data_IF_646617521909
#
_entry.id   IF_646617521909
#
_cell.length_a   1.000
_cell.length_b   1.000
_cell.length_c   1.000
_cell.angle_alpha   90.00
_cell.angle_beta   90.00
_cell.angle_gamma   90.00
#
_symmetry.space_group_name_H-M   'P 1'
#
loop_
_entity.id
_entity.type
_entity.pdbx_description
1 polymer ?
#
# COMPACT_ATOMS: atom_id res chain seq x y z
N UNK A 1 -14.24 -10.73 -42.94
CA UNK A 1 -13.38 -9.34 -42.71
C UNK A 1 -14.12 -8.32 -40.97
N UNK A 2 -13.35 -8.25 -40.77
CA UNK A 2 -13.64 -7.68 -39.42
C UNK A 2 -12.28 -7.28 -38.79
N UNK A 3 -12.29 -5.30 -39.57
CA UNK A 3 -11.16 -4.61 -39.17
C UNK A 3 -10.75 -4.41 -38.27
N UNK A 4 -9.94 -4.45 -37.51
CA UNK A 4 -9.07 -4.23 -36.83
C UNK A 4 -9.43 -2.29 -35.48
N UNK A 5 -9.96 -2.86 -34.82
CA UNK A 5 -10.09 -1.59 -33.67
C UNK A 5 -9.18 -1.43 -33.34
N UNK A 6 -8.54 0.06 -33.73
CA UNK A 6 -7.29 0.84 -33.23
C UNK A 6 -7.75 0.80 -31.85
N UNK A 7 -7.16 -0.02 -30.61
CA UNK A 7 -7.12 0.66 -29.13
C UNK A 7 -6.34 1.97 -29.29
N UNK A 8 -6.97 3.35 -29.64
CA UNK A 8 -5.97 4.87 -28.77
C UNK A 8 -5.64 4.19 -27.41
N UNK A 9 -4.62 3.73 -27.27
CA UNK A 9 -4.35 3.88 -25.69
C UNK A 9 -4.47 5.57 -25.55
N UNK A 10 -5.27 6.01 -24.58
CA UNK A 10 -5.39 6.79 -23.88
C UNK A 10 -3.71 7.72 -23.23
N UNK A 11 -3.21 8.61 -24.48
CA UNK A 11 -2.03 9.32 -23.86
C UNK A 11 -1.81 10.11 -22.98
N UNK A 12 -1.77 9.96 -21.72
CA UNK A 12 -2.07 11.22 -20.69
C UNK A 12 -1.13 12.07 -20.87
N UNK A 13 -2.11 13.12 -21.33
CA UNK A 13 -0.97 14.68 -21.55
C UNK A 13 -0.97 15.24 -20.18
N UNK A 14 0.59 15.94 -20.66
CA UNK A 14 1.02 16.91 -19.05
C UNK A 14 -0.29 18.07 -19.11
N UNK A 15 -1.03 18.59 -19.40
CA UNK A 15 -2.43 19.62 -19.93
C UNK A 15 -3.28 18.75 -18.82
N UNK A 16 -3.44 17.56 -19.00
CA UNK A 16 -4.50 16.78 -18.18
C UNK A 16 -4.13 16.44 -16.98
N UNK A 17 -2.91 16.02 -16.44
CA UNK A 17 -2.31 16.25 -14.89
C UNK A 17 -2.25 17.49 -14.33
N UNK A 18 -1.98 18.16 -15.36
CA UNK A 18 -1.61 19.51 -14.31
C UNK A 18 -3.26 20.12 -14.16
N UNK A 19 -4.41 19.73 -14.52
CA UNK A 19 -5.72 20.12 -14.40
C UNK A 19 -6.33 19.46 -13.42
N UNK A 20 -5.70 18.65 -13.29
CA UNK A 20 -6.70 17.17 -12.26
C UNK A 20 -5.47 17.14 -10.96
N UNK A 21 -4.25 18.11 -10.83
CA UNK A 21 -3.47 18.09 -9.79
C UNK A 21 -4.11 18.61 -8.63
N UNK A 22 -4.96 17.71 -7.63
CA UNK A 22 -5.65 18.09 -6.22
C UNK A 22 -5.27 17.43 -5.42
N UNK A 23 -4.88 18.01 -4.34
CA UNK A 23 -4.63 17.44 -2.92
C UNK A 23 -5.53 16.55 -2.53
N UNK A 24 -5.22 14.99 -2.36
CA UNK A 24 -6.42 13.90 -1.56
C UNK A 24 -5.82 13.19 -0.87
N UNK A 25 -6.75 12.42 -0.28
CA UNK A 25 -6.10 11.07 0.18
C UNK A 25 -5.83 10.19 -0.51
N UNK A 26 -4.78 9.30 0.08
CA UNK A 26 -3.92 8.35 -1.14
C UNK A 26 -5.45 6.59 -0.87
N UNK A 27 -6.15 7.03 0.05
CA UNK A 27 -7.47 5.89 0.13
C UNK A 27 -6.64 4.50 0.45
N UNK A 28 -5.46 4.60 1.48
CA UNK A 28 -5.15 3.40 1.70
C UNK A 28 -5.67 2.41 2.36
N UNK A 29 -7.06 3.49 3.16
CA UNK A 29 -8.07 2.85 4.18
C UNK A 29 -9.11 4.14 4.21
N UNK A 30 -10.51 3.72 3.88
CA UNK A 30 -11.52 4.59 4.16
C UNK A 30 -12.59 4.49 5.43
N UNK A 31 -12.29 4.89 6.88
CA UNK A 31 -12.33 6.76 6.63
C UNK A 31 -10.90 6.20 6.79
N UNK A 32 -9.55 7.56 6.56
CA UNK A 32 -8.09 7.77 6.62
C UNK A 32 -7.96 7.64 7.81
N UNK A 33 -6.75 7.00 7.44
CA UNK A 33 -5.90 7.37 8.97
C UNK A 33 -6.06 8.51 10.13
N UNK A 34 -5.81 9.86 9.67
CA UNK A 34 -5.93 10.82 10.55
C UNK A 34 -6.90 11.13 11.56
N UNK A 35 -8.11 10.07 10.57
CA UNK A 35 -9.50 9.92 11.56
C UNK A 35 -9.20 8.94 12.94
N UNK A 36 -8.60 8.42 12.95
CA UNK A 36 -8.48 7.67 14.20
C UNK A 36 -8.18 8.14 15.71
N UNK A 37 -8.82 8.05 16.47
CA UNK A 37 -8.95 8.78 17.64
C UNK A 37 -8.66 7.66 19.01
N UNK A 38 -7.81 8.53 20.00
CA UNK A 38 -6.95 7.70 20.66
C UNK A 38 -8.07 7.22 21.79
N UNK A 39 -9.17 7.54 21.71
CA UNK A 39 -10.20 6.98 22.51
C UNK A 39 -10.74 5.35 21.95
N UNK A 40 -10.21 4.75 21.02
CA UNK A 40 -10.31 3.56 20.79
C UNK A 40 -8.87 2.98 20.77
N UNK A 41 -9.10 2.07 22.21
CA UNK A 41 -7.83 1.43 22.82
C UNK A 41 -7.72 -0.36 22.57
N UNK A 42 -6.59 -0.38 23.88
CA UNK A 42 -6.30 -2.01 23.83
C UNK A 42 -7.88 -2.86 23.85
N UNK A 43 -8.60 -2.82 24.90
CA UNK A 43 -9.68 -3.54 24.76
C UNK A 43 -11.04 -3.44 24.16
N UNK A 44 -11.05 -2.56 23.06
CA UNK A 44 -12.08 -2.05 21.98
C UNK A 44 -11.58 -3.16 20.93
N UNK A 45 -9.94 -2.78 20.73
CA UNK A 45 -9.38 -4.26 19.88
C UNK A 45 -9.70 -5.51 19.91
N UNK A 46 -9.38 -6.00 21.38
CA UNK A 46 -9.37 -7.19 21.90
C UNK A 46 -11.14 -7.85 21.99
N UNK A 47 -11.86 -6.91 21.88
CA UNK A 47 -13.24 -7.28 21.26
C UNK A 47 -13.53 -7.53 20.22
N UNK A 48 -12.98 -6.66 19.23
CA UNK A 48 -13.05 -7.08 17.73
C UNK A 48 -12.24 -8.21 17.84
N UNK A 49 -11.30 -8.62 18.25
CA UNK A 49 -10.83 -10.09 17.96
C UNK A 49 -11.33 -11.03 18.35
N UNK A 50 -12.18 -10.73 19.79
CA UNK A 50 -12.99 -11.94 19.76
C UNK A 50 -14.11 -11.95 19.05
N UNK A 51 -14.90 -10.89 18.57
CA UNK A 51 -16.02 -10.73 18.04
C UNK A 51 -15.67 -11.95 16.44
N UNK A 52 -14.45 -11.41 15.95
CA UNK A 52 -14.02 -12.20 14.68
C UNK A 52 -13.88 -13.71 14.77
N UNK A 53 -13.49 -14.16 16.22
CA UNK A 53 -13.55 -15.71 16.63
C UNK A 53 -14.51 -16.54 16.78
N UNK A 54 -15.42 -15.62 17.17
CA UNK A 54 -17.04 -15.70 17.41
C UNK A 54 -17.94 -15.96 15.94
N UNK A 55 -16.82 -15.77 15.32
CA UNK A 55 -17.67 -15.99 13.27
C UNK A 55 -18.71 -14.33 13.59
N UNK A 56 -18.28 -13.75 14.23
CA UNK A 56 -19.70 -12.26 14.69
C UNK A 56 -19.30 -11.57 12.44
N UNK A 57 -20.43 -11.48 11.92
CA UNK A 57 -20.44 -10.57 10.88
C UNK A 57 -20.23 -11.64 10.03
N UNK A 58 -20.00 -12.85 9.09
CA UNK A 58 -19.84 -13.72 8.24
C UNK A 58 -21.01 -14.70 8.10
N UNK A 59 -22.03 -14.57 6.67
CA UNK A 59 -22.67 -15.82 6.79
C UNK A 59 -21.70 -16.50 5.55
N UNK A 60 -21.44 -17.71 6.13
CA UNK A 60 -20.41 -18.21 5.07
C UNK A 60 -18.96 -18.99 6.04
N UNK A 61 -18.86 -18.37 6.89
CA UNK A 61 -16.95 -19.00 7.87
C UNK A 61 -16.50 -17.65 7.87
N UNK A 62 -15.59 -17.37 8.57
CA UNK A 62 -14.91 -16.64 8.92
C UNK A 62 -13.88 -16.02 7.91
N UNK A 63 -14.17 -14.81 7.61
CA UNK A 63 -13.32 -13.38 6.86
C UNK A 63 -11.74 -14.30 6.40
N UNK A 64 -11.19 -14.42 5.42
CA UNK A 64 -9.71 -14.56 4.64
C UNK A 64 -8.83 -13.69 5.72
N UNK A 65 -7.68 -14.16 6.23
CA UNK A 65 -6.99 -12.87 7.38
C UNK A 65 -5.45 -12.91 6.54
N UNK A 66 -5.26 -11.80 6.70
CA UNK A 66 -3.47 -11.69 6.60
C UNK A 66 -2.79 -11.05 7.71
N UNK A 67 -1.84 -11.31 7.68
CA UNK A 67 -0.55 -10.75 8.64
C UNK A 67 0.38 -9.95 8.06
N UNK A 68 0.53 -8.53 8.57
CA UNK A 68 1.43 -7.58 8.76
C UNK A 68 2.68 -7.48 9.48
N UNK A 69 3.77 -7.77 9.28
CA UNK A 69 4.70 -7.46 10.59
C UNK A 69 5.71 -6.51 9.99
N UNK A 70 5.50 -5.19 10.90
CA UNK A 70 6.79 -4.30 10.80
C UNK A 70 8.04 -4.67 11.37
N UNK A 71 8.97 -4.29 10.44
CA UNK A 71 10.34 -4.21 10.77
C UNK A 71 10.99 -3.49 10.94
N UNK A 72 10.69 -2.34 11.97
CA UNK A 72 11.35 -0.80 11.94
C UNK A 72 12.78 -0.50 11.32
N UNK A 73 13.64 -1.93 11.69
CA UNK A 73 15.26 -1.30 11.67
C UNK A 73 15.63 -0.69 10.17
N UNK A 74 16.63 -0.10 10.22
CA UNK A 74 17.20 -0.09 8.79
C UNK A 74 19.06 0.32 9.12
N UNK A 75 19.57 -0.18 9.02
CA UNK A 75 21.34 -0.04 8.49
C UNK A 75 21.88 1.56 8.29
N UNK A 76 21.13 1.95 7.67
CA UNK A 76 21.56 3.28 6.52
C UNK A 76 20.41 4.63 6.46
N UNK A 77 20.44 5.26 7.03
CA UNK A 77 19.24 6.14 6.64
C UNK A 77 19.16 7.24 5.12
N UNK A 78 18.28 6.65 4.64
CA UNK A 78 17.83 7.25 3.23
C UNK A 78 17.17 8.61 3.28
N UNK A 79 17.56 9.81 2.95
CA UNK A 79 17.19 11.36 3.66
C UNK A 79 15.70 11.14 2.65
N UNK A 80 15.02 10.50 1.80
CA UNK A 80 13.74 10.82 1.29
C UNK A 80 12.77 9.81 2.20
N UNK A 81 13.22 9.17 3.00
CA UNK A 81 12.46 7.88 3.79
C UNK A 81 11.35 9.02 4.82
N UNK A 82 9.81 8.50 4.04
CA UNK A 82 8.94 9.13 5.07
C UNK A 82 8.08 7.85 6.34
N UNK A 83 8.64 6.93 6.01
CA UNK A 83 8.58 5.52 6.72
C UNK A 83 8.24 5.48 8.66
N UNK A 84 7.85 4.65 8.87
CA UNK A 84 8.07 4.43 9.99
C UNK A 84 9.83 3.77 10.11
N UNK A 85 10.70 3.99 11.38
CA UNK A 85 11.61 3.42 11.08
C UNK A 85 12.60 3.71 12.26
N UNK A 86 13.92 3.08 12.71
CA UNK A 86 14.73 3.01 13.33
C UNK A 86 16.12 2.70 12.93
N UNK A 87 16.63 4.42 12.86
CA UNK A 87 17.95 3.69 11.97
C UNK A 87 19.20 3.31 13.10
N UNK A 88 19.79 2.34 12.99
CA UNK A 88 20.62 1.41 13.72
C UNK A 88 21.58 0.51 13.62
N UNK A 89 22.72 0.76 13.76
CA UNK A 89 23.77 -0.42 13.69
C UNK A 89 24.10 -1.48 14.76
N UNK A 90 23.26 -1.11 15.63
CA UNK A 90 23.20 -2.21 16.54
C UNK A 90 22.32 -3.61 16.70
N UNK A 91 22.65 -4.57 16.14
CA UNK A 91 21.42 -5.31 16.18
C UNK A 91 21.30 -6.28 16.62
N UNK A 92 21.98 -6.19 18.06
CA UNK A 92 21.20 -6.24 19.53
C UNK A 92 19.93 -5.79 19.56
N UNK A 93 19.35 -5.02 18.87
CA UNK A 93 17.94 -4.41 19.03
C UNK A 93 17.00 -5.08 18.12
N UNK A 94 17.38 -5.68 17.47
CA UNK A 94 16.83 -7.18 16.85
C UNK A 94 15.88 -8.09 17.46
N UNK A 95 16.69 -8.66 18.58
CA UNK A 95 16.30 -9.48 19.27
C UNK A 95 15.69 -9.17 20.04
N UNK A 96 15.67 -8.62 20.85
CA UNK A 96 14.55 -7.27 22.09
C UNK A 96 13.34 -7.36 21.50
N UNK A 97 13.82 -6.67 20.26
CA UNK A 97 12.11 -6.46 19.34
C UNK A 97 11.37 -7.85 18.65
N UNK A 98 12.16 -8.38 18.79
CA UNK A 98 11.70 -10.35 18.71
C UNK A 98 11.15 -11.16 19.50
N UNK A 99 11.35 -10.56 20.49
CA UNK A 99 11.16 -10.68 22.01
C UNK A 99 9.44 -10.30 22.39
N UNK A 100 9.74 -9.11 22.48
CA UNK A 100 8.37 -8.40 22.08
C UNK A 100 7.24 -8.40 21.23
N UNK A 101 7.94 -8.85 20.15
CA UNK A 101 6.59 -9.44 18.54
C UNK A 101 6.25 -10.90 19.01
N UNK A 102 6.73 -11.30 20.00
CA UNK A 102 6.44 -12.55 20.21
C UNK A 102 5.95 -13.05 21.05
N UNK A 103 5.71 -12.08 22.15
CA UNK A 103 4.43 -11.21 23.61
C UNK A 103 3.35 -10.75 22.73
N UNK A 104 3.43 -9.91 21.49
CA UNK A 104 2.44 -9.68 21.03
C UNK A 104 1.59 -10.36 20.20
N UNK A 105 2.26 -11.47 19.58
CA UNK A 105 1.74 -12.77 19.15
C UNK A 105 0.94 -13.79 19.90
N UNK A 106 1.22 -13.81 21.04
CA UNK A 106 1.13 -14.40 21.87
C UNK A 106 -0.56 -14.01 22.58
N UNK A 107 -0.79 -12.99 23.03
CA UNK A 107 -1.89 -11.87 22.83
C UNK A 107 -2.94 -12.24 21.98
N UNK A 108 -1.91 -11.91 20.89
CA UNK A 108 -3.01 -12.59 19.37
C UNK A 108 -3.70 -14.13 19.46
N UNK A 109 -3.03 -14.84 20.02
CA UNK A 109 -3.46 -16.26 20.12
C UNK A 109 -4.41 -16.57 20.77
N UNK A 110 -3.93 -16.19 22.06
CA UNK A 110 -5.04 -16.08 23.31
C UNK A 110 -6.54 -15.49 23.01
N UNK A 111 -6.73 -14.28 22.24
CA UNK A 111 -7.81 -13.99 21.87
C UNK A 111 -8.60 -14.50 20.43
N UNK A 112 -7.91 -15.01 19.84
CA UNK A 112 -8.18 -15.78 18.32
C UNK A 112 -8.29 -17.01 18.47
N UNK A 113 -7.33 -17.89 19.40
CA UNK A 113 -7.48 -18.95 19.40
C UNK A 113 -5.70 -19.46 18.48
N UNK A 114 -5.11 -20.23 18.56
CA UNK A 114 -4.03 -21.09 17.59
C UNK A 114 -4.90 -21.45 16.10
N UNK A 115 -3.48 -21.43 15.05
CA UNK A 115 -4.16 -22.12 13.87
C UNK A 115 -5.06 -21.50 13.15
N UNK A 116 -5.35 -19.88 13.27
CA UNK A 116 -6.06 -19.65 11.98
C UNK A 116 -5.27 -19.48 10.89
N UNK A 117 -6.04 -19.76 9.87
CA UNK A 117 -5.73 -20.00 8.31
C UNK A 117 -5.39 -18.23 7.92
N UNK A 118 -4.05 -18.49 7.52
CA UNK A 118 -3.66 -16.81 6.86
C UNK A 118 -3.20 -17.21 5.33
N UNK A 119 -4.00 -16.27 4.71
CA UNK A 119 -3.65 -16.42 2.74
C UNK A 119 -2.82 -15.19 2.24
N UNK A 120 -2.85 -14.46 3.27
CA UNK A 120 -1.42 -12.93 3.04
C UNK A 120 -0.26 -12.52 4.01
N UNK A 121 0.52 -12.73 3.84
CA UNK A 121 1.84 -12.55 4.85
C UNK A 121 3.42 -11.76 4.45
N UNK A 122 3.00 -10.35 5.18
CA UNK A 122 3.84 -9.23 4.52
C UNK A 122 4.48 -8.84 5.42
N UNK A 123 6.29 -9.22 5.02
CA UNK A 123 6.92 -7.93 6.00
C UNK A 123 7.27 -6.94 5.62
N UNK A 124 7.29 -5.85 6.27
CA UNK A 124 7.80 -4.42 5.93
C UNK A 124 8.38 -3.42 6.90
N UNK A 125 8.55 -2.17 6.70
CA UNK A 125 8.66 -1.82 7.57
C UNK A 125 9.84 -0.15 7.23
N UNK A 126 10.73 -0.66 8.14
CA UNK A 126 11.97 0.33 7.61
C UNK A 126 12.92 -1.14 6.77
N UNK A 127 13.67 -1.91 7.10
CA UNK A 127 13.82 -3.02 6.44
C UNK A 127 13.84 -4.03 7.00
N UNK A 128 12.94 -5.19 6.39
CA UNK A 128 12.63 -6.78 7.35
C UNK A 128 14.13 -7.38 7.27
N UNK A 129 14.90 -7.20 5.79
CA UNK A 129 16.16 -7.56 5.90
C UNK A 129 17.31 -7.09 6.79
N UNK A 130 17.25 -6.34 7.84
CA UNK A 130 17.96 -5.86 8.79
C UNK A 130 17.99 -7.16 9.51
N UNK A 131 16.51 -8.08 9.47
CA UNK A 131 17.16 -9.41 10.26
C UNK A 131 18.26 -10.12 10.20
N UNK A 132 19.27 -10.71 10.83
CA UNK A 132 19.73 -11.88 10.59
C UNK A 132 18.91 -13.66 9.99
N UNK A 133 19.60 -14.18 9.25
CA UNK A 133 18.81 -14.97 9.23
C UNK A 133 18.18 -16.14 9.65
N UNK A 134 19.06 -16.46 11.06
CA UNK A 134 18.18 -17.13 12.52
C UNK A 134 16.93 -16.41 13.08
N UNK A 135 17.31 -14.75 13.16
CA UNK A 135 16.36 -14.20 13.57
C UNK A 135 14.98 -14.33 12.28
N UNK A 136 15.01 -14.10 11.12
CA UNK A 136 13.72 -14.79 9.89
C UNK A 136 13.00 -15.90 10.18
N UNK A 137 13.83 -16.75 10.10
CA UNK A 137 13.92 -18.07 10.69
C UNK A 137 12.64 -18.25 11.95
N UNK A 138 13.60 -17.43 12.91
CA UNK A 138 12.81 -17.53 14.37
C UNK A 138 11.44 -16.74 14.10
N UNK A 139 11.09 -15.85 13.54
CA UNK A 139 10.01 -15.16 13.32
C UNK A 139 9.19 -15.81 12.70
N UNK A 140 9.22 -16.34 11.44
CA UNK A 140 8.55 -17.12 10.53
C UNK A 140 8.22 -18.91 11.11
N UNK A 141 9.07 -18.62 11.59
CA UNK A 141 8.66 -20.01 12.86
C UNK A 141 7.89 -19.92 13.97
N UNK A 142 7.70 -18.79 15.28
CA UNK A 142 6.68 -17.84 15.66
C UNK A 142 5.37 -17.79 14.90
N UNK A 143 5.50 -17.49 13.59
CA UNK A 143 3.97 -17.09 13.02
C UNK A 143 3.71 -18.21 12.75
N UNK A 144 4.41 -19.61 12.06
CA UNK A 144 3.82 -20.83 11.62
C UNK A 144 3.08 -21.79 13.05
N UNK A 145 3.70 -21.12 14.57
CA UNK A 145 3.13 -21.97 15.38
C UNK A 145 1.95 -21.11 15.76
N UNK A 146 1.87 -19.96 15.99
CA UNK A 146 0.50 -19.18 16.09
C UNK A 146 -0.58 -19.08 14.99
N UNK A 147 -0.39 -19.22 13.75
CA UNK A 147 -0.92 -19.07 12.68
C UNK A 147 -0.67 -20.36 11.61
N UNK A 148 -1.88 -20.80 10.54
CA UNK A 148 -1.77 -21.72 9.76
C UNK A 148 -1.48 -21.21 8.44
N UNK A 149 -0.72 -21.07 8.12
CA UNK A 149 -0.23 -20.58 6.16
C UNK A 149 -0.70 -21.45 5.46
N UNK A 150 -1.79 -20.91 4.48
CA UNK A 150 -2.49 -21.66 3.66
C UNK A 150 -1.22 -21.88 2.61
N UNK A 151 -1.45 -23.12 1.89
CA UNK A 151 -0.69 -23.20 0.84
C UNK A 151 -0.28 -22.72 -0.26
N UNK A 152 -1.27 -21.68 -0.72
CA UNK A 152 -0.99 -20.69 -1.90
C UNK A 152 -0.86 -19.29 -1.29
N UNK A 153 -0.84 -18.92 -0.06
CA UNK A 153 -0.18 -17.78 0.77
C UNK A 153 0.33 -17.13 -0.07
N UNK A 154 -0.07 -15.63 -0.22
CA UNK A 154 0.89 -14.38 -0.69
C UNK A 154 1.88 -14.10 0.30
N UNK A 155 3.23 -14.89 0.97
CA UNK A 155 4.14 -14.73 1.63
C UNK A 155 5.23 -13.89 0.90
N UNK A 156 5.41 -12.36 1.50
CA UNK A 156 6.19 -10.88 0.49
C UNK A 156 6.76 -10.66 1.39
N UNK A 157 8.09 -9.79 1.46
CA UNK A 157 8.89 -9.39 2.15
C UNK A 157 9.39 -8.32 1.29
N UNK A 158 9.56 -6.75 1.95
CA UNK A 158 10.48 -5.81 1.43
C UNK A 158 11.92 -5.90 1.69
N UNK A 159 12.43 -5.71 0.46
CA UNK A 159 14.22 -6.17 0.76
C UNK A 159 14.91 -4.59 0.14
N UNK A 160 16.01 -4.49 0.81
CA UNK A 160 17.14 -3.62 0.27
C UNK A 160 18.21 -4.66 -0.01
N UNK A 161 18.10 -3.46 -1.61
CA UNK A 161 19.21 -4.73 -2.39
C UNK A 161 20.41 -4.52 -1.64
N UNK A 162 20.74 -3.69 -1.11
CA UNK A 162 21.81 -3.44 -0.33
C UNK A 162 22.57 -3.82 0.88
N UNK A 163 21.80 -5.20 1.50
CA UNK A 163 21.50 -6.02 2.33
C UNK A 163 21.87 -7.43 2.52
N UNK A 164 20.98 -7.99 1.33
CA UNK A 164 20.68 -9.20 0.46
C UNK A 164 21.93 -9.58 -0.66
N UNK A 165 22.41 -10.94 -0.85
CA UNK A 165 22.84 -11.43 -1.54
C UNK A 165 22.31 -13.12 -2.04
N UNK A 166 22.47 -14.15 -3.09
CA UNK A 166 22.16 -14.92 -3.23
C UNK A 166 21.52 -15.76 -2.20
N UNK A 167 22.51 -15.99 -1.23
CA UNK A 167 22.29 -17.00 -0.42
C UNK A 167 21.28 -16.36 0.86
N UNK A 168 21.20 -15.56 0.80
CA UNK A 168 20.33 -14.78 1.51
C UNK A 168 18.48 -15.06 0.87
N UNK A 169 18.73 -14.69 -0.02
CA UNK A 169 17.49 -15.18 -1.02
C UNK A 169 17.08 -16.72 -1.30
N UNK A 170 18.00 -17.41 -1.49
CA UNK A 170 17.65 -18.90 -1.18
C UNK A 170 17.47 -19.21 0.38
N UNK A 171 17.46 -18.62 1.33
CA UNK A 171 17.07 -19.23 3.18
C UNK A 171 15.81 -17.88 2.95
N UNK A 172 15.26 -16.79 2.33
CA UNK A 172 14.21 -16.74 2.33
C UNK A 172 13.00 -17.52 1.90
N UNK A 173 13.70 -18.01 0.48
CA UNK A 173 12.63 -19.05 0.11
C UNK A 173 12.21 -20.17 0.45
N UNK A 174 13.74 -20.75 1.25
CA UNK A 174 13.22 -21.65 2.23
C UNK A 174 12.46 -21.71 3.51
N UNK A 175 12.85 -20.72 3.91
CA UNK A 175 11.45 -19.97 5.04
C UNK A 175 10.00 -19.67 4.73
N UNK A 176 9.71 -19.86 3.47
CA UNK A 176 9.09 -19.79 2.61
C UNK A 176 8.06 -18.37 2.29
N UNK A 177 9.03 -17.49 1.82
CA UNK A 177 8.49 -16.40 1.11
C UNK A 177 8.18 -16.79 -0.27
N UNK A 178 7.67 -16.17 -1.02
CA UNK A 178 7.51 -16.44 -2.47
C UNK A 178 7.27 -14.88 -3.22
N UNK A 179 7.47 -13.98 -2.26
CA UNK A 179 7.28 -12.64 -3.42
C UNK A 179 8.20 -11.25 -2.37
N UNK A 180 9.16 -10.91 -3.36
CA UNK A 180 9.76 -9.81 -2.96
C UNK A 180 9.38 -8.39 -3.27
N UNK A 181 9.70 -7.47 -2.73
CA UNK A 181 9.71 -6.01 -3.19
C UNK A 181 11.26 -4.90 -2.89
N UNK A 182 11.93 -4.96 -4.04
CA UNK A 182 12.97 -4.14 -3.73
C UNK A 182 13.09 -3.03 -3.38
N UNK A 183 13.69 -2.01 -2.70
CA UNK A 183 13.58 -0.56 -2.92
C UNK A 183 14.51 -0.57 -3.60
N UNK A 184 15.00 0.20 -5.05
CA UNK A 184 15.48 0.45 -6.10
C UNK A 184 15.83 2.11 -6.10
N UNK A 185 14.30 2.56 -6.27
CA UNK A 185 14.20 4.39 -6.05
C UNK A 185 14.37 4.73 -7.09
N UNK A 186 15.70 4.77 -7.62
CA UNK A 186 16.75 5.51 -8.59
C UNK A 186 17.86 4.68 -9.26
N UNK A 187 18.34 4.44 -10.52
CA UNK A 187 19.59 4.07 -10.54
C UNK A 187 20.54 5.29 -10.48
N UNK A 188 20.33 6.35 -11.24
CA UNK A 188 20.57 7.73 -11.42
C UNK A 188 21.91 8.13 -10.16
N UNK A 189 23.17 8.02 -10.19
CA UNK A 189 24.20 8.10 -9.16
C UNK A 189 24.25 9.11 -8.63
N UNK A 190 23.56 10.05 -9.60
CA UNK A 190 23.64 11.51 -8.66
C UNK A 190 22.32 12.00 -7.81
N UNK A 191 21.15 11.30 -7.91
CA UNK A 191 20.13 11.17 -7.46
C UNK A 191 20.61 10.48 -6.20
N UNK A 192 20.68 8.87 -6.36
CA UNK A 192 21.36 8.05 -5.31
C UNK A 192 22.13 8.99 -4.22
N UNK A 193 23.24 9.83 -4.51
CA UNK A 193 24.19 10.80 -3.82
C UNK A 193 23.47 11.56 -3.00
N UNK A 194 22.60 11.86 -3.54
CA UNK A 194 21.74 13.28 -3.64
C UNK A 194 20.88 12.87 -1.79
N UNK A 195 20.14 11.46 -2.26
CA UNK A 195 19.58 11.32 -0.89
C UNK A 195 20.20 9.75 -0.23
N UNK A 196 21.59 9.84 -0.54
CA UNK A 196 22.27 8.95 0.32
C UNK A 196 21.66 7.28 0.36
N UNK A 197 21.25 6.83 -0.87
CA UNK A 197 21.07 5.57 -1.11
C UNK A 197 21.93 5.23 -2.47
N UNK A 198 23.25 4.91 -2.01
CA UNK A 198 24.19 4.35 -3.04
C UNK A 198 23.96 2.34 -3.39
N UNK A 199 23.89 2.24 -5.03
CA UNK A 199 23.18 0.49 -5.27
C UNK A 199 24.11 0.98 -6.32
N UNK A 200 24.54 -0.51 -6.89
CA UNK A 200 24.02 -0.59 -8.53
C UNK A 200 23.11 -0.82 -9.20
N UNK A 201 23.02 -0.98 -10.52
CA UNK A 201 21.79 -1.36 -11.32
C UNK A 201 22.56 -3.30 -11.65
N UNK A 202 23.94 -3.20 -11.69
CA UNK A 202 24.29 -4.54 -11.78
C UNK A 202 23.69 -5.54 -10.30
N UNK A 203 23.98 -5.10 -9.16
CA UNK A 203 23.88 -5.71 -7.94
C UNK A 203 22.10 -5.83 -7.62
N UNK A 204 21.73 -5.01 -8.31
CA UNK A 204 19.81 -5.12 -8.16
C UNK A 204 19.72 -6.30 -9.34
N UNK A 205 20.17 -6.34 -10.71
CA UNK A 205 19.74 -6.99 -11.55
C UNK A 205 20.26 -8.77 -11.19
N UNK A 206 21.52 -9.08 -10.54
CA UNK A 206 22.06 -10.02 -10.18
C UNK A 206 21.22 -10.70 -9.20
N UNK A 207 20.60 -10.15 -8.15
CA UNK A 207 19.59 -10.18 -7.34
C UNK A 207 18.00 -10.44 -8.15
N UNK A 208 17.70 -10.33 -9.10
CA UNK A 208 16.74 -10.55 -9.69
C UNK A 208 16.63 -11.60 -10.65
N UNK A 209 17.91 -11.84 -11.16
CA UNK A 209 17.90 -12.94 -12.01
C UNK A 209 18.38 -14.51 -10.93
N UNK A 210 19.20 -14.08 -9.96
CA UNK A 210 19.04 -14.96 -8.08
C UNK A 210 17.53 -15.47 -7.97
N UNK A 211 16.32 -14.06 -7.49
CA UNK A 211 15.25 -14.26 -7.32
C UNK A 211 14.47 -15.37 -8.38
N UNK A 212 14.70 -14.94 -9.64
CA UNK A 212 13.93 -15.71 -10.82
C UNK A 212 14.08 -17.24 -10.57
N UNK A 213 15.63 -17.74 -10.65
CA UNK A 213 16.21 -18.68 -10.50
C UNK A 213 15.76 -19.75 -8.96
N UNK A 214 15.20 -19.04 -8.10
CA UNK A 214 15.00 -19.69 -7.06
C UNK A 214 13.75 -20.19 -7.25
N UNK A 215 12.89 -19.17 -7.99
CA UNK A 215 11.23 -19.40 -8.39
C UNK A 215 10.41 -18.68 -7.16
N UNK A 216 10.95 -17.15 -6.92
CA UNK A 216 10.12 -16.67 -6.67
C UNK A 216 9.48 -16.27 -7.89
N UNK A 217 7.68 -15.94 -7.15
CA UNK A 217 6.76 -16.06 -8.01
C UNK A 217 6.37 -14.49 -8.75
N UNK A 218 6.58 -13.58 -7.98
CA UNK A 218 6.80 -12.10 -8.29
C UNK A 218 7.47 -11.03 -7.95
N UNK A 219 7.93 -10.59 -8.82
CA UNK A 219 9.43 -9.17 -8.14
C UNK A 219 8.81 -8.11 -8.12
N UNK A 220 8.88 -6.95 -7.07
CA UNK A 220 8.51 -5.55 -7.28
C UNK A 220 9.66 -4.91 -6.98
N UNK A 221 9.63 -3.67 -7.80
CA UNK A 221 10.20 -3.16 -8.26
C UNK A 221 9.97 -1.63 -7.28
N UNK A 222 10.06 -0.96 -6.50
CA UNK A 222 9.74 0.78 -5.89
C UNK A 222 10.77 1.44 -6.74
N UNK A 223 10.41 2.86 -7.49
CA UNK A 223 11.10 3.89 -7.61
C UNK A 223 10.39 5.18 -6.99
N UNK A 224 11.05 5.95 -7.22
CA UNK A 224 10.32 7.18 -6.49
C UNK A 224 11.05 8.12 -7.49
N UNK A 225 9.60 8.74 -8.05
CA UNK A 225 10.07 10.54 -9.29
C UNK A 225 9.88 11.63 -7.83
N UNK A 226 10.40 12.48 -8.68
CA UNK A 226 10.78 13.88 -7.27
C UNK A 226 11.59 13.97 -6.75
N UNK A 227 12.43 12.88 -6.83
CA UNK A 227 13.72 13.20 -5.74
C UNK A 227 14.83 14.25 -6.42
N UNK A 228 15.57 14.31 -5.68
CA UNK A 228 16.69 15.49 -5.90
C UNK A 228 17.76 15.24 -6.91
N UNK A 229 17.39 16.31 -8.09
CA UNK A 229 18.62 16.04 -9.06
C UNK A 229 17.86 15.36 -10.03
N UNK A 230 17.00 14.44 -10.17
CA UNK A 230 16.18 13.88 -11.26
C UNK A 230 16.03 14.72 -12.44
N UNK A 231 15.70 14.37 -13.59
CA UNK A 231 15.09 15.63 -14.80
C UNK A 231 14.24 14.71 -15.61
N UNK A 232 13.46 14.75 -16.42
CA UNK A 232 12.55 14.06 -16.86
C UNK A 232 13.05 12.98 -17.73
N UNK A 233 14.29 13.21 -18.46
CA UNK A 233 15.60 12.13 -18.99
C UNK A 233 16.35 11.37 -18.11
N UNK A 234 16.80 11.81 -16.92
CA UNK A 234 16.95 10.83 -16.14
C UNK A 234 16.34 9.47 -15.62
N UNK A 235 15.30 10.27 -15.47
CA UNK A 235 14.12 9.25 -14.60
C UNK A 235 13.89 8.38 -15.92
N UNK A 236 13.17 8.70 -17.23
CA UNK A 236 13.21 7.75 -18.53
C UNK A 236 14.75 7.13 -18.55
N UNK A 237 15.80 7.20 -18.37
CA UNK A 237 16.37 6.47 -18.60
C UNK A 237 16.59 5.25 -17.08
N UNK A 238 15.96 5.89 -16.22
CA UNK A 238 15.47 4.92 -14.93
C UNK A 238 14.73 3.96 -15.31
N UNK A 239 13.49 4.57 -16.19
CA UNK A 239 12.53 3.82 -16.36
C UNK A 239 12.86 2.21 -17.40
N UNK A 240 13.78 2.76 -18.56
CA UNK A 240 14.18 2.04 -19.53
C UNK A 240 14.97 0.82 -19.20
N UNK A 241 15.64 1.08 -18.14
CA UNK A 241 17.04 0.30 -17.25
C UNK A 241 15.80 -0.72 -16.39
N UNK A 242 14.78 -0.34 -15.81
CA UNK A 242 14.18 -1.05 -14.75
C UNK A 242 13.05 -2.07 -16.02
N UNK A 243 12.72 -1.53 -16.88
CA UNK A 243 11.54 -2.18 -17.68
C UNK A 243 12.51 -3.57 -18.94
N UNK A 244 13.92 -3.24 -18.59
CA UNK A 244 15.24 -4.28 -19.06
C UNK A 244 15.16 -5.39 -17.93
N UNK A 245 15.03 -4.91 -16.84
CA UNK A 245 15.63 -6.06 -15.70
C UNK A 245 14.52 -6.56 -15.52
N UNK A 246 12.95 -6.07 -16.09
CA UNK A 246 12.06 -7.24 -16.27
C UNK A 246 11.02 -7.26 -15.12
N UNK A 247 10.81 -6.39 -13.97
CA UNK A 247 10.17 -6.96 -12.77
C UNK A 247 8.57 -7.21 -13.28
N UNK A 248 8.22 -8.63 -12.14
CA UNK A 248 6.35 -8.51 -12.62
C UNK A 248 5.89 -7.06 -12.75
N UNK A 249 6.12 -6.60 -10.95
CA UNK A 249 5.30 -5.09 -10.65
C UNK A 249 6.53 -4.44 -10.49
N UNK A 250 5.74 -3.00 -10.63
CA UNK A 250 6.42 -1.83 -10.39
C UNK A 250 5.40 -0.98 -9.70
N UNK A 251 6.32 -0.34 -8.57
CA UNK A 251 5.54 0.68 -7.51
C UNK A 251 6.38 2.34 -7.99
N UNK A 252 5.61 3.20 -8.38
CA UNK A 252 6.50 4.45 -8.99
C UNK A 252 5.72 5.35 -7.83
N UNK A 253 6.49 5.61 -6.83
CA UNK A 253 5.97 6.73 -6.09
C UNK A 253 6.16 8.00 -6.40
N UNK A 254 5.35 8.81 -6.13
CA UNK A 254 5.66 10.43 -5.72
C UNK A 254 6.35 10.34 -4.69
N UNK A 255 7.51 11.59 -5.07
CA UNK A 255 8.07 12.02 -3.49
C UNK A 255 7.60 12.88 -2.75
N UNK A 256 7.02 12.85 -1.47
CA UNK A 256 6.49 13.59 -0.84
C UNK A 256 7.99 14.37 0.24
N UNK A 257 8.31 15.76 -0.25
CA UNK A 257 8.55 16.62 0.71
C UNK A 257 8.04 17.14 1.77
N UNK A 258 8.14 16.96 3.18
CA UNK A 258 7.70 17.03 4.18
C UNK A 258 8.77 17.16 5.65
N UNK A 259 9.60 18.42 5.28
CA UNK A 259 10.98 18.01 6.55
C UNK A 259 10.84 18.38 7.51
N UNK A 260 9.75 18.99 7.80
CA UNK A 260 8.96 19.41 9.21
C UNK A 260 8.17 18.44 9.68
N UNK A 261 8.23 17.52 8.79
CA UNK A 261 7.41 15.95 10.04
C UNK A 261 8.39 14.95 9.49
N UNK A 262 9.55 14.52 8.86
CA UNK A 262 10.05 13.77 8.35
C UNK A 262 12.17 14.48 8.58
N UNK A 263 12.21 14.36 9.80
CA UNK A 263 13.40 15.24 9.76
C UNK A 263 14.69 14.51 9.11
N UNK A 264 14.80 13.43 8.56
CA UNK A 264 15.61 13.30 7.75
C UNK A 264 16.12 13.79 6.26
N UNK A 265 14.76 14.35 5.72
CA UNK A 265 14.38 15.10 4.59
C UNK A 265 14.93 16.64 4.65
N UNK A 266 15.17 17.00 5.50
CA UNK A 266 16.30 18.43 5.83
C UNK A 266 17.61 18.21 5.48
N UNK A 267 18.11 16.84 5.36
CA UNK A 267 19.37 16.58 4.50
C UNK A 267 19.41 16.69 3.17
N UNK A 268 17.80 16.62 2.60
CA UNK A 268 18.40 16.98 1.19
C UNK A 268 17.98 18.20 0.68
N UNK A 269 18.81 18.74 -0.60
CA UNK A 269 19.01 19.93 -1.12
C UNK A 269 17.46 20.02 -1.70
N UNK A 270 16.67 21.36 -0.99
CA UNK A 270 15.56 21.55 -1.53
C UNK A 270 15.36 22.46 -3.17
N UNK A 271 16.32 22.83 -3.28
CA UNK A 271 16.63 23.92 -4.48
C UNK A 271 17.10 22.61 -5.82
N UNK A 272 17.80 21.56 -5.40
CA UNK A 272 17.44 20.36 -6.24
C UNK A 272 16.57 19.41 -6.59
N UNK A 273 15.61 20.12 -5.86
CA UNK A 273 14.34 19.51 -6.09
C UNK A 273 13.32 19.49 -7.48
N UNK A 274 13.15 18.95 -8.39
CA UNK A 274 12.82 19.12 -9.82
C UNK A 274 11.24 19.92 -9.71
N UNK A 275 11.04 21.20 -10.33
CA UNK A 275 10.12 21.89 -10.17
C UNK A 275 8.52 21.07 -10.75
N UNK A 276 7.63 21.32 -10.40
CA UNK A 276 6.06 21.02 -10.37
C UNK A 276 5.89 20.32 -11.94
N UNK A 277 6.11 21.38 -12.93
CA UNK A 277 6.19 20.84 -14.15
C UNK A 277 6.49 19.81 -14.69
N UNK A 278 8.06 19.40 -13.90
CA UNK A 278 8.99 18.26 -14.51
C UNK A 278 8.51 17.21 -14.02
N UNK A 279 7.76 16.93 -12.50
CA UNK A 279 7.45 15.89 -12.06
C UNK A 279 5.80 15.63 -12.31
N UNK A 280 5.54 16.90 -13.28
CA UNK A 280 4.19 15.66 -14.10
C UNK A 280 4.61 15.20 -15.48
N UNK A 281 5.63 15.84 -16.34
CA UNK A 281 6.55 15.57 -17.57
C UNK A 281 6.99 13.74 -16.97
N UNK A 282 7.70 13.88 -16.22
CA UNK A 282 8.42 12.82 -15.21
C UNK A 282 7.29 11.60 -15.29
N UNK A 283 5.94 12.20 -14.18
CA UNK A 283 4.95 10.42 -14.41
C UNK A 283 4.16 10.59 -15.84
N UNK A 284 4.11 11.34 -16.46
CA UNK A 284 3.62 10.80 -18.09
C UNK A 284 4.44 9.87 -18.91
N UNK A 285 5.78 10.61 -18.99
CA UNK A 285 6.77 9.80 -19.58
C UNK A 285 6.98 8.56 -19.07
N UNK A 286 7.36 8.62 -17.87
CA UNK A 286 7.00 6.95 -16.93
C UNK A 286 6.10 6.19 -17.32
N UNK A 287 4.90 6.02 -17.10
CA UNK A 287 3.32 5.67 -17.65
C UNK A 287 3.70 5.09 -19.06
N UNK A 288 3.57 5.95 -19.99
CA UNK A 288 4.45 5.84 -21.32
C UNK A 288 5.08 5.15 -21.80
N UNK A 289 6.99 4.81 -20.82
CA UNK A 289 7.57 3.92 -20.87
C UNK A 289 7.15 2.65 -20.36
N UNK A 290 6.39 2.46 -19.87
CA UNK A 290 6.71 1.16 -19.16
C UNK A 290 5.13 0.84 -19.83
N UNK A 291 4.06 1.23 -20.01
CA UNK A 291 2.90 0.78 -20.85
C UNK A 291 3.63 0.19 -22.55
N UNK A 292 5.00 1.06 -22.85
CA UNK A 292 5.56 1.02 -23.69
C UNK A 292 5.98 -0.44 -24.05
N UNK A 293 6.52 -0.63 -22.89
CA UNK A 293 7.45 -1.94 -22.33
C UNK A 293 6.28 -2.82 -22.15
N UNK A 294 5.10 -2.71 -22.31
CA UNK A 294 4.41 -4.02 -22.38
C UNK A 294 3.80 -4.40 -20.76
N UNK A 295 4.10 -3.41 -19.92
CA UNK A 295 3.52 -3.07 -18.36
C UNK A 295 2.04 -2.84 -18.38
N UNK A 296 1.12 -3.23 -17.45
CA UNK A 296 -0.50 -2.79 -18.01
C UNK A 296 -0.20 -1.62 -16.23
N UNK A 297 -1.01 -0.39 -16.78
CA UNK A 297 -1.25 -0.09 -15.58
C UNK A 297 -2.24 -0.23 -14.77
N UNK A 298 -2.13 -0.94 -13.79
CA UNK A 298 -3.01 -1.12 -12.28
C UNK A 298 -3.71 -0.02 -11.72
N UNK A 299 -2.89 0.83 -11.77
CA UNK A 299 -3.89 2.23 -10.67
C UNK A 299 -2.95 2.61 -9.79
N UNK A 300 -3.25 4.20 -9.58
CA UNK A 300 -2.10 5.31 -9.05
C UNK A 300 -0.57 4.80 -9.55
N UNK A 301 -0.08 4.09 -8.38
CA UNK A 301 1.95 4.29 -8.24
C UNK A 301 1.54 2.65 -9.29
N UNK A 302 0.94 1.72 -9.21
CA UNK A 302 1.14 0.38 -9.95
C UNK A 302 0.95 0.34 -11.58
N UNK A 303 2.13 -0.65 -11.60
CA UNK A 303 2.18 -1.28 -12.88
C UNK A 303 2.39 -2.49 -12.46
N UNK A 304 1.44 -3.96 -13.83
CA UNK A 304 2.01 -4.90 -13.51
C UNK A 304 2.37 -5.83 -14.46
N UNK A 305 3.09 -7.04 -15.02
CA UNK A 305 3.25 -7.75 -16.13
C UNK A 305 1.49 -8.32 -16.48
N UNK A 306 1.24 -8.81 -17.76
CA UNK A 306 0.01 -8.58 -18.03
C UNK A 306 -0.18 -10.14 -17.30
N UNK A 307 0.45 -11.06 -17.21
CA UNK A 307 0.56 -12.42 -16.73
C UNK A 307 0.44 -12.35 -15.32
N UNK A 308 0.84 -11.01 -14.43
CA UNK A 308 1.16 -11.44 -12.88
C UNK A 308 -0.34 -11.17 -12.55
N UNK A 309 -0.73 -11.67 -11.26
CA UNK A 309 -1.74 -11.81 -10.81
C UNK A 309 -2.92 -10.61 -10.43
N UNK A 310 -2.25 -9.33 -9.82
CA UNK A 310 -2.68 -7.84 -10.48
C UNK A 310 -3.39 -7.37 -11.44
N UNK A 311 -2.65 -7.83 -12.40
CA UNK A 311 -2.85 -7.24 -13.70
C UNK A 311 -4.24 -8.97 -14.06
N UNK A 312 -4.17 -9.78 -13.57
CA UNK A 312 -5.55 -10.82 -13.99
C UNK A 312 -7.15 -10.18 -12.88
N UNK A 313 -6.39 -10.17 -12.21
CA UNK A 313 -7.22 -9.40 -10.85
C UNK A 313 -8.05 -8.30 -11.68
N UNK A 314 -7.16 -7.41 -11.98
CA UNK A 314 -8.21 -6.33 -12.26
C UNK A 314 -8.42 -6.48 -14.02
N UNK A 315 -8.36 -6.90 -14.36
CA UNK A 315 -9.17 -8.01 -15.84
C UNK A 315 -10.89 -8.46 -15.48
N UNK A 316 -10.39 -8.84 -14.02
CA UNK A 316 -11.94 -9.82 -13.54
C UNK A 316 -12.60 -8.83 -12.39
N UNK A 317 -12.18 -7.65 -12.49
CA UNK A 317 -13.31 -7.10 -11.53
C UNK A 317 -12.78 -7.71 -9.94
N UNK A 318 -11.76 -8.04 -9.61
CA UNK A 318 -11.12 -8.73 -8.50
C UNK A 318 -10.03 -8.43 -7.94
N UNK A 319 -9.59 -7.19 -8.07
CA UNK A 319 -8.86 -6.13 -6.88
C UNK A 319 -9.46 -5.61 -6.10
N UNK A 320 -8.12 -5.95 -5.09
CA UNK A 320 -8.57 -5.20 -3.82
C UNK A 320 -7.65 -4.07 -3.22
N UNK A 321 -7.72 -3.56 -2.27
CA UNK A 321 -6.39 -2.59 -1.81
C UNK A 321 -6.10 -2.66 -0.10
N UNK A 322 -5.15 -2.60 0.59
CA UNK A 322 -5.08 -2.42 1.90
C UNK A 322 -4.01 -1.88 1.98
N UNK A 323 -3.44 -1.57 3.03
CA UNK A 323 -2.23 -0.65 3.64
C UNK A 323 -0.95 -0.88 2.54
N UNK A 324 -0.82 -2.07 2.64
CA UNK A 324 0.93 -2.40 1.62
C UNK A 324 0.56 -2.06 0.08
N UNK A 325 -0.82 -1.70 -0.53
CA UNK A 325 -1.09 -1.73 -1.78
C UNK A 325 -2.23 -2.48 -2.48
N UNK A 326 -2.12 -2.57 -3.55
CA UNK A 326 -3.19 -3.58 -4.75
C UNK A 326 -2.84 -4.87 -4.11
N UNK A 327 -3.65 -5.81 -4.07
CA UNK A 327 -3.84 -6.82 -3.55
C UNK A 327 -4.99 -7.85 -4.55
N UNK A 328 -4.30 -8.83 -5.00
CA UNK A 328 -5.49 -10.17 -5.16
C UNK A 328 -6.34 -10.62 -4.75
N UNK A 329 -6.14 -10.73 -3.01
CA UNK A 329 -6.74 -11.34 -1.61
C UNK A 329 -7.71 -10.75 -1.88
N UNK A 330 -9.07 -10.92 -1.44
CA UNK A 330 -10.74 -10.64 -1.01
C UNK A 330 -10.31 -9.33 0.16
N UNK A 331 -11.77 -8.96 0.50
CA UNK A 331 -11.47 -8.08 1.03
C UNK A 331 -11.50 -8.99 2.78
N UNK A 332 -9.94 -8.90 3.14
CA UNK A 332 -9.99 -9.58 4.71
C UNK A 332 -9.42 -8.98 5.67
N UNK A 333 -9.42 -9.78 6.81
CA UNK A 333 -9.33 -8.96 7.84
C UNK A 333 -7.68 -8.78 8.31
N UNK A 334 -7.26 -7.86 8.30
CA UNK A 334 -5.16 -7.83 8.61
C UNK A 334 -5.18 -7.38 10.03
N UNK A 335 -4.65 -8.74 10.66
CA UNK A 335 -3.76 -8.41 12.06
C UNK A 335 -2.64 -7.80 11.61
N UNK A 336 -2.21 -6.52 11.96
CA UNK A 336 -0.76 -5.99 12.42
C UNK A 336 -0.12 -5.63 13.14
N UNK A 337 1.08 -6.84 13.20
CA UNK A 337 1.97 -6.85 14.41
C UNK A 337 3.42 -5.76 14.40
N UNK A 338 3.79 -5.47 15.75
CA UNK A 338 5.09 -4.43 15.70
C UNK A 338 4.61 -3.07 15.32
N UNK A 339 5.54 -2.47 15.90
CA UNK A 339 5.51 -0.93 15.91
C UNK A 339 5.25 -0.06 15.14
N UNK A 340 4.11 0.92 15.57
CA UNK A 340 3.03 1.96 14.07
C UNK A 340 2.47 1.14 13.56
N UNK A 341 2.48 -0.52 13.25
CA UNK A 341 1.53 -1.60 12.26
C UNK A 341 -0.02 -0.75 12.65
N UNK A 342 -0.99 -0.92 11.45
CA UNK A 342 -2.03 -0.61 10.83
C UNK A 342 -2.89 -1.72 10.92
N UNK A 343 -3.46 -2.26 11.67
CA UNK A 343 -4.62 -3.25 11.32
C UNK A 343 -5.91 -3.04 11.09
N UNK A 344 -6.74 -3.87 10.91
CA UNK A 344 -8.06 -3.89 10.34
C UNK A 344 -9.02 -5.11 10.86
N UNK A 345 -9.40 -5.08 11.80
CA UNK A 345 -10.16 -6.31 12.04
C UNK A 345 -12.01 -6.34 12.16
N UNK A 346 -12.65 -6.98 11.47
CA UNK A 346 -14.05 -6.91 11.27
C UNK A 346 -14.35 -5.49 10.67
N UNK A 347 -15.48 -4.33 11.59
CA UNK A 347 -15.61 -2.86 11.35
C UNK A 347 -14.77 -2.11 12.25
N UNK A 348 -13.36 -2.40 12.52
CA UNK A 348 -12.50 -1.39 13.07
C UNK A 348 -11.33 -1.25 12.34
N UNK A 349 -10.96 -0.36 12.75
CA UNK A 349 -9.20 0.03 12.33
C UNK A 349 -8.04 0.34 13.57
N UNK A 350 -7.20 -0.76 13.85
CA UNK A 350 -6.24 0.09 15.15
C UNK A 350 -4.78 -0.17 14.82
N UNK A 351 -4.42 0.88 15.22
CA UNK A 351 -2.93 1.07 15.11
C UNK A 351 -2.02 0.86 16.25
N UNK A 352 -0.73 0.59 16.48
CA UNK A 352 -0.34 -0.25 17.34
C UNK A 352 0.85 1.51 17.63
N UNK A 353 1.55 2.06 19.04
CA UNK A 353 2.13 2.63 19.58
C UNK A 353 3.48 2.68 18.72
N UNK A 354 3.49 3.92 18.33
CA UNK A 354 4.75 5.08 16.87
C UNK A 354 6.27 4.60 17.35
N UNK A 355 6.08 4.38 18.93
CA UNK A 355 7.48 4.69 19.23
C UNK A 355 8.04 2.88 19.79
N UNK A 356 8.97 2.78 19.79
CA UNK A 356 9.32 1.58 20.39
C UNK A 356 9.34 1.36 22.01
N UNK A 357 9.72 2.58 22.47
CA UNK A 357 9.13 2.25 24.53
C UNK A 357 7.80 2.33 24.44
N UNK A 358 7.07 2.94 23.73
CA UNK A 358 5.96 2.84 23.80
C UNK A 358 5.11 1.54 23.71
N UNK A 359 5.56 0.90 22.70
CA UNK A 359 5.58 -0.36 22.17
C UNK A 359 5.41 -1.40 23.18
N UNK A 360 7.03 -1.19 23.83
CA UNK A 360 7.99 -2.26 24.47
C UNK A 360 6.51 -2.66 26.06
N UNK A 361 6.69 -1.11 26.27
CA UNK A 361 5.98 -1.05 27.65
C UNK A 361 4.72 -1.57 27.42
N UNK A 362 3.54 -1.48 26.89
CA UNK A 362 2.45 -2.02 26.89
C UNK A 362 2.38 -3.58 26.58
N UNK A 363 3.35 -3.68 25.95
CA UNK A 363 3.27 -5.71 25.45
C UNK A 363 3.88 -6.13 26.83
N UNK A 364 5.28 -5.76 27.31
CA UNK A 364 5.46 -6.18 28.49
C UNK A 364 4.62 -6.50 29.66
N UNK A 365 3.67 -5.53 29.68
CA UNK A 365 2.23 -5.68 30.65
C UNK A 365 1.40 -6.58 30.05
N UNK A 366 1.60 -7.41 28.93
CA UNK A 366 0.43 -8.34 28.46
C UNK A 366 -0.59 -7.14 27.76
N UNK A 367 -0.63 -6.52 27.32
CA UNK A 367 -1.52 -4.91 26.97
C UNK A 367 -1.04 -5.28 25.39
N UNK A 368 -2.62 -4.98 24.64
CA UNK A 368 -2.39 -5.09 22.87
C UNK A 368 -1.90 -3.60 22.97
N UNK A 369 -0.22 -3.24 22.12
CA UNK A 369 0.35 -1.48 22.05
C UNK A 369 -0.91 -0.98 21.26
N UNK A 370 -1.43 -0.81 21.45
CA UNK A 370 -3.29 -0.12 20.60
C UNK A 370 -3.23 1.00 21.19
N UNK A 371 -2.77 2.33 20.46
CA UNK A 371 -2.54 3.83 20.76
C UNK A 371 -3.87 4.68 20.28
N UNK A 372 -4.49 3.99 19.00
CA UNK A 372 -5.86 4.71 18.45
C UNK A 372 -6.51 4.04 17.41
N UNK A 373 -7.24 3.93 16.99
CA UNK A 373 -7.95 3.27 16.11
C UNK A 373 -9.10 4.36 15.77
N UNK A 374 -10.71 3.18 14.70
CA UNK A 374 -11.75 3.69 14.76
C UNK A 374 -12.66 2.32 14.75
N UNK A 375 -13.65 2.34 15.60
CA UNK A 375 -15.17 2.02 15.34
C UNK A 375 -15.53 2.67 13.63
N UNK A 376 -16.15 1.71 12.97
CA UNK A 376 -16.54 2.04 11.62
C UNK A 376 -18.30 2.19 12.13
N UNK A 377 -18.91 3.55 11.37
CA UNK A 377 -20.06 3.45 11.31
C UNK A 377 -20.45 2.68 10.02
N UNK A 378 -21.96 2.29 10.30
CA UNK A 378 -22.57 1.65 8.62
C UNK A 378 -22.21 2.45 7.70
N UNK A 379 -22.76 3.88 7.88
CA UNK A 379 -21.67 5.25 6.45
C UNK A 379 -20.33 4.62 6.32
N UNK A 380 -19.66 4.99 7.37
CA UNK A 380 -17.98 4.56 6.55
C UNK A 380 -18.12 3.39 5.88
N UNK A 381 -18.65 2.12 6.83
CA UNK A 381 -18.53 1.04 5.79
C UNK A 381 -19.46 0.35 4.25
N UNK A 382 -20.38 1.70 4.35
CA UNK A 382 -20.92 1.54 2.27
C UNK A 382 -20.05 2.12 2.04
N UNK A 383 -19.36 3.95 2.34
CA UNK A 383 -18.78 4.78 1.84
C UNK A 383 -17.15 3.91 1.54
N UNK A 384 -17.40 3.34 2.34
CA UNK A 384 -16.15 2.50 1.94
C UNK A 384 -15.67 1.26 1.09
N UNK A 385 -16.67 0.47 0.85
CA UNK A 385 -17.80 -0.17 0.06
C UNK A 385 -17.33 0.29 -1.24
N UNK A 386 -18.17 1.44 -1.17
CA UNK A 386 -18.40 2.40 -2.59
C UNK A 386 -16.69 3.04 -3.41
N UNK A 387 -16.00 3.60 -2.26
CA UNK A 387 -14.44 3.55 -2.24
C UNK A 387 -13.69 2.95 -3.18
N UNK A 388 -13.72 1.45 -2.20
CA UNK A 388 -12.70 0.50 -2.63
C UNK A 388 -13.07 0.12 -4.25
N UNK A 389 -14.64 -0.34 -4.50
CA UNK A 389 -15.50 -0.91 -5.93
C UNK A 389 -15.08 0.23 -6.59
N UNK A 390 -14.73 1.96 -6.80
CA UNK A 390 -14.71 2.72 -8.12
C UNK A 390 -12.83 2.31 -7.96
N UNK A 391 -11.58 2.29 -6.61
CA UNK A 391 -10.68 2.41 -6.68
C UNK A 391 -10.03 0.87 -7.37
N UNK A 392 -10.23 -0.03 -7.19
CA UNK A 392 -10.03 -1.34 -7.62
C UNK A 392 -10.80 -1.74 -8.58
N UNK A 393 -12.23 -1.83 -9.09
CA UNK A 393 -12.91 -2.95 -9.69
C UNK A 393 -12.74 -1.41 -11.01
N UNK A 394 -13.30 0.19 -11.01
CA UNK A 394 -13.25 0.56 -11.53
C UNK A 394 -15.02 1.07 -12.08
N UNK A 395 -15.60 0.44 -11.03
CA UNK A 395 -17.30 0.15 -11.75
C UNK A 395 -17.61 0.25 -10.54
N UNK A 396 -18.41 0.97 -10.03
CA UNK A 396 -19.81 1.05 -9.11
C UNK A 396 -21.43 0.41 -9.24
N UNK A 397 -21.32 -0.77 -9.34
CA UNK A 397 -22.65 -1.37 -9.60
C UNK A 397 -24.05 -0.86 -8.44
N UNK A 398 -25.09 -0.48 -8.93
CA UNK A 398 -25.70 -0.05 -7.78
C UNK A 398 -26.50 -0.98 -6.70
N UNK A 399 -27.18 -2.22 -7.83
CA UNK A 399 -27.76 -3.04 -6.84
C UNK A 399 -26.81 -4.27 -6.20
N UNK A 400 -25.36 -3.86 -5.99
CA UNK A 400 -24.82 -4.93 -5.06
C UNK A 400 -24.64 -3.76 -4.02
N UNK A 401 -24.27 -2.42 -4.16
CA UNK A 401 -24.35 -1.95 -3.20
C UNK A 401 -25.76 -1.42 -2.16
N UNK A 402 -26.63 -1.58 -3.27
CA UNK A 402 -28.35 -1.17 -2.43
C UNK A 402 -28.55 -2.84 -1.85
N UNK A 403 -28.23 -4.01 -2.08
CA UNK A 403 -28.42 -5.19 -1.38
C UNK A 403 -27.65 -5.46 -0.31
N UNK A 404 -26.55 -4.73 -0.65
CA UNK A 404 -25.57 -5.09 0.76
C UNK A 404 -25.65 -3.99 2.17
N UNK A 405 -26.17 -2.90 1.93
CA UNK A 405 -26.23 -2.16 2.80
C UNK A 405 -27.56 -1.45 2.72
N UNK A 406 -28.64 -2.19 2.80
CA UNK A 406 -29.94 -1.73 2.24
C UNK A 406 -30.34 -0.09 2.30
N UNK A 407 -29.76 0.51 0.88
CA UNK A 407 -30.12 1.94 0.69
C UNK A 407 -30.76 2.02 -0.88
N UNK A 408 -31.28 2.86 -1.01
CA UNK A 408 -31.32 3.47 -2.84
C UNK A 408 -30.12 4.12 -2.43
N UNK A 409 -29.25 3.66 -3.59
CA UNK A 409 -27.94 4.48 -4.33
C UNK A 409 -27.80 5.49 -4.69
N UNK A 410 -29.21 6.08 -5.51
CA UNK A 410 -29.76 7.30 -6.26
C UNK A 410 -29.95 8.40 -5.06
N UNK A 411 -30.67 7.68 -4.84
CA UNK A 411 -31.53 8.75 -3.58
C UNK A 411 -30.30 9.08 -2.64
N UNK A 412 -29.45 7.97 -2.36
CA UNK A 412 -28.47 8.06 -0.71
C UNK A 412 -27.55 9.50 -1.42
N UNK A 413 -26.61 9.06 -2.32
CA UNK A 413 -25.89 9.42 -3.07
C UNK A 413 -25.94 10.41 -4.34
N UNK A 414 -26.98 11.34 -4.10
CA UNK A 414 -27.85 11.97 -5.09
C UNK A 414 -26.78 12.99 -5.21
N UNK A 415 -26.23 14.10 -4.42
CA UNK A 415 -25.25 14.79 -4.46
C UNK A 415 -24.44 14.39 -4.98
N UNK A 416 -23.12 13.38 -4.41
CA UNK A 416 -22.19 12.73 -5.29
C UNK A 416 -22.28 12.82 -6.68
N UNK A 417 -23.32 11.56 -7.23
CA UNK A 417 -23.81 11.42 -8.46
C UNK A 417 -24.06 12.79 -9.21
N UNK A 418 -24.45 13.83 -8.58
CA UNK A 418 -24.30 14.93 -9.35
C UNK A 418 -22.62 16.08 -9.28
N UNK A 419 -22.44 15.58 -8.47
CA UNK A 419 -20.83 16.20 -8.58
C UNK A 419 -20.26 14.90 -9.70
N UNK A 420 -20.23 13.70 -9.57
CA UNK A 420 -19.67 13.12 -10.81
C UNK A 420 -19.44 13.88 -12.25
N UNK A 421 -21.29 14.72 -12.59
CA UNK A 421 -21.37 14.59 -13.92
C UNK A 421 -20.26 15.88 -14.55
N UNK A 422 -19.62 16.55 -13.54
CA UNK A 422 -18.38 17.09 -13.96
C UNK A 422 -17.18 16.27 -14.54
N UNK A 423 -16.90 14.77 -13.90
CA UNK A 423 -16.18 14.26 -14.31
C UNK A 423 -15.98 13.76 -15.10
N UNK A 424 -17.54 13.38 -15.55
CA UNK A 424 -18.37 12.58 -16.97
C UNK A 424 -18.13 13.37 -18.12
N UNK A 425 -18.24 14.70 -17.93
CA UNK A 425 -17.95 16.03 -18.96
C UNK A 425 -16.65 15.77 -19.12
N UNK A 426 -15.60 15.68 -18.32
CA UNK A 426 -14.55 15.63 -18.50
C UNK A 426 -13.69 14.50 -19.08
N UNK A 427 -14.88 13.39 -19.74
CA UNK A 427 -14.72 12.29 -19.56
C UNK A 427 -13.77 10.93 -19.32
N UNK A 428 -13.39 11.11 -17.67
CA UNK A 428 -13.42 10.13 -16.38
C UNK A 428 -13.95 9.47 -16.14
N UNK A 429 -15.89 9.08 -16.34
CA UNK A 429 -16.52 8.42 -15.72
C UNK A 429 -17.50 8.39 -16.90
N UNK A 430 -18.75 7.44 -16.91
CA UNK A 430 -19.56 7.23 -17.65
C UNK A 430 -20.52 6.61 -16.86
N UNK A 431 -21.84 7.76 -16.06
CA UNK A 431 -22.87 7.51 -15.52
C UNK A 431 -23.83 6.82 -16.27
N UNK A 432 -24.54 5.41 -15.35
CA UNK A 432 -25.20 4.81 -15.97
C UNK A 432 -26.58 4.59 -15.60
N UNK A 433 -27.71 4.11 -16.16
CA UNK A 433 -28.79 3.91 -15.26
C UNK A 433 -28.71 2.47 -13.84
N UNK A 434 -28.09 2.16 -13.91
CA UNK A 434 -27.65 1.01 -12.79
C UNK A 434 -26.36 1.19 -12.20
N UNK A 435 -24.92 1.92 -12.80
CA UNK A 435 -23.82 1.79 -12.61
C UNK A 435 -23.07 3.13 -12.75
N UNK A 436 -21.59 3.33 -12.13
CA UNK A 436 -20.89 4.60 -12.40
C UNK A 436 -19.62 3.63 -12.93
N UNK A 437 -19.20 3.93 -14.29
CA UNK A 437 -18.04 3.55 -14.82
C UNK A 437 -16.57 4.12 -14.89
N UNK A 438 -15.68 3.70 -14.63
CA UNK A 438 -14.34 5.07 -14.67
C UNK A 438 -13.93 3.99 -16.09
N UNK A 439 -13.76 5.52 -16.83
CA UNK A 439 -12.68 5.41 -18.00
C UNK A 439 -11.61 4.96 -18.01
N UNK A 440 -11.16 4.24 -18.97
CA UNK A 440 -9.34 4.63 -19.21
C UNK A 440 -9.20 5.29 -18.68
N UNK A 441 -9.11 6.82 -18.99
CA UNK A 441 -8.82 8.29 -18.37
C UNK A 441 -8.91 8.38 -17.19
N UNK A 442 -10.34 7.91 -16.68
CA UNK A 442 -10.47 7.99 -15.03
C UNK A 442 -9.45 7.37 -14.36
N UNK A 443 -9.13 5.83 -14.50
CA UNK A 443 -8.18 5.34 -14.23
C UNK A 443 -6.45 5.86 -13.76
N UNK A 444 -6.51 7.08 -14.28
CA UNK A 444 -4.90 7.77 -13.76
C UNK A 444 -5.56 9.11 -13.02
N UNK A 445 -6.45 8.96 -12.73
CA UNK A 445 -7.45 10.17 -11.89
C UNK A 445 -8.38 9.60 -11.15
N UNK A 446 -7.85 8.36 -10.48
CA UNK A 446 -9.10 7.26 -9.79
C UNK A 446 -9.51 8.09 -8.67
N UNK A 447 -8.48 8.24 -7.91
CA UNK A 447 -8.60 9.31 -6.61
C UNK A 447 -9.30 10.37 -6.12
N UNK A 448 -9.37 10.98 -7.90
CA UNK A 448 -10.21 12.75 -8.10
C UNK A 448 -11.77 11.80 -8.09
N UNK A 449 -11.92 10.64 -8.57
CA UNK A 449 -13.48 10.29 -8.55
C UNK A 449 -13.59 9.89 -7.32
N UNK A 450 -12.37 9.28 -6.77
CA UNK A 450 -13.47 8.53 -5.03
C UNK A 450 -13.69 9.17 -4.26
N UNK A 451 -12.73 10.75 -4.23
CA UNK A 451 -12.97 11.68 -3.09
C UNK A 451 -14.05 12.62 -3.41
N UNK A 452 -15.32 12.07 -4.37
CA UNK A 452 -16.64 12.30 -4.38
C UNK A 452 -17.55 11.65 -3.16
N UNK A 453 -16.90 10.69 -2.99
CA UNK A 453 -17.65 9.21 -1.87
C UNK A 453 -17.33 9.78 -0.58
N UNK A 454 -16.50 11.00 -0.44
CA UNK A 454 -16.05 10.70 0.97
C UNK A 454 -16.12 11.75 1.85
N UNK A 455 -16.76 11.73 3.06
CA UNK A 455 -18.18 12.61 3.74
C UNK A 455 -17.14 13.38 4.48
N UNK A 456 -15.68 12.81 4.91
CA UNK A 456 -14.98 13.80 6.11
C UNK A 456 -14.45 14.31 5.55
N UNK A 457 -14.09 14.54 3.99
CA UNK A 457 -13.42 15.49 3.15
C UNK A 457 -14.14 16.64 2.56
N UNK A 458 -15.43 16.16 2.39
CA UNK A 458 -16.58 17.09 2.02
C UNK A 458 -17.06 17.73 2.80
N UNK A 459 -17.22 17.24 4.48
CA UNK A 459 -17.42 18.11 5.21
C UNK A 459 -16.41 19.56 6.24
N UNK A 460 -15.09 18.73 5.70
CA UNK A 460 -13.65 19.58 6.06
C UNK A 460 -13.76 21.01 5.23
N UNK A 461 -14.30 20.68 3.64
CA UNK A 461 -14.28 21.85 2.76
C UNK A 461 -15.31 22.73 2.90
N UNK A 462 -16.59 21.93 3.35
CA UNK A 462 -17.47 22.70 4.13
C UNK A 462 -17.08 23.67 5.26
N UNK A 463 -16.55 23.37 6.32
CA UNK A 463 -16.29 23.85 7.32
C UNK A 463 -15.22 25.23 7.07
N UNK A 464 -14.22 24.50 5.99
CA UNK A 464 -13.01 25.98 5.50
C UNK A 464 -13.70 27.11 4.83
N UNK A 465 -15.18 26.82 4.40
CA UNK A 465 -15.62 27.85 3.61
C UNK A 465 -16.59 28.63 4.83
N UNK A 466 -17.04 28.06 5.81
CA UNK A 466 -17.56 29.25 7.10
C UNK A 466 -17.01 29.65 7.54
N UNK A 467 -15.73 29.83 7.74
CA UNK A 467 -14.59 29.80 8.83
C UNK A 467 -13.84 31.47 8.29
N UNK A 468 -14.35 31.92 7.36
CA UNK A 468 -14.31 33.50 7.59
C UNK A 468 -15.23 34.70 8.14
N UNK A 469 -14.74 35.10 9.30
CA UNK A 469 -15.98 36.18 9.99
C UNK A 469 -14.84 37.26 10.08
N UNK A 470 -13.80 37.56 9.59
CA UNK A 470 -13.16 38.67 9.18
C UNK A 470 -11.98 38.16 8.09
#
# INVERSE_FOLDING_TARGET
MLTTTHTERPVVTEELLRRLDVNGPRYTSYPTADRFVDAFGPDDYARALSQRAEGAGVIGGASPLSVYVHIPFCESLCYYCGCNKVITKHHERAGEYLDALEKEIALHVDRLGAGQTVSQLHFGGGSPTFLSDAELSRLMGTLRQAFRLAPEAENSIEVDPRTVNSERLSHLREIGFNRLSFGVQDFDTAVQQAVHRIQSRESVAALMESARALGFESTNVDLIYGLPKQTPESLRRTVEQVAELRPERIALYSYAHLPQRFKPQRRIDSAALPPAADKVTMLSNSIAGFVGHGYQYIGMDHFALPGDSLAVAKRQGRLHRNFQGYSTQPDCDLIALGVSSIGRVGATYSQNAKTLPEYYDAVNQGQFPIVRGLALTREDLLRRAVIMAIMCQGRLEFESIELAHLIDVRKHFATELEQLRALQESGLVVIEPSSVQVTALGWYFIRSVAMVFDKHLQADRTRERFSRII
#
